data_IF_735288878362
#
_entry.id   IF_735288878362
#
_cell.length_a   1.000
_cell.length_b   1.000
_cell.length_c   1.000
_cell.angle_alpha   90.00
_cell.angle_beta   90.00
_cell.angle_gamma   90.00
#
_symmetry.space_group_name_H-M   'P 1'
#
loop_
_entity.id
_entity.type
_entity.pdbx_description
1 polymer ?
#
# COMPACT_ATOMS: atom_id res chain seq x y z
N UNK A 1 -5.94 20.80 -8.18
CA UNK A 1 -5.45 19.78 -7.88
C UNK A 1 -5.44 19.27 -6.42
N UNK A 2 -6.92 19.66 -6.42
CA UNK A 2 -7.93 19.21 -4.26
C UNK A 2 -8.34 17.71 -4.14
N UNK A 3 -7.74 17.34 -5.23
CA UNK A 3 -8.25 15.45 -5.16
C UNK A 3 -7.98 14.34 -4.53
N UNK A 4 -7.17 14.46 -4.39
CA UNK A 4 -6.05 12.60 -3.53
C UNK A 4 -6.82 13.01 -2.00
N UNK A 5 -6.14 14.31 -1.59
CA UNK A 5 -6.65 14.07 -0.13
C UNK A 5 -8.06 13.84 0.12
N UNK A 6 -9.36 14.33 -0.34
CA UNK A 6 -10.50 13.98 -0.53
C UNK A 6 -10.60 12.53 -0.53
N UNK A 7 -10.08 11.93 -1.34
CA UNK A 7 -10.31 10.09 -1.48
C UNK A 7 -9.42 9.37 -0.44
N UNK A 8 -8.90 10.09 0.16
CA UNK A 8 -7.65 9.68 1.43
C UNK A 8 -8.69 9.54 2.48
N UNK A 9 -9.50 10.90 2.65
CA UNK A 9 -10.14 10.67 3.63
C UNK A 9 -11.19 9.87 3.47
N UNK A 10 -11.90 9.33 2.36
CA UNK A 10 -12.89 8.78 2.30
C UNK A 10 -12.65 7.59 2.83
N UNK A 11 -11.29 6.71 2.26
CA UNK A 11 -10.94 5.66 2.28
C UNK A 11 -10.76 4.91 3.77
N UNK A 12 -10.67 5.72 4.70
CA UNK A 12 -10.86 5.43 6.21
C UNK A 12 -12.01 5.87 7.10
N UNK A 13 -12.86 6.71 6.49
CA UNK A 13 -13.87 6.87 7.23
C UNK A 13 -15.04 5.25 7.14
N UNK A 14 -15.89 5.22 8.01
CA UNK A 14 -16.81 4.12 8.31
C UNK A 14 -17.78 3.61 6.99
N UNK A 15 -17.96 4.74 6.18
CA UNK A 15 -18.49 4.11 5.11
C UNK A 15 -17.80 3.50 4.49
N UNK A 16 -16.41 4.33 3.91
CA UNK A 16 -15.66 3.84 3.38
C UNK A 16 -14.85 1.78 3.42
N UNK A 17 -14.65 2.22 4.91
CA UNK A 17 -14.46 0.67 5.27
C UNK A 17 -15.12 -0.57 4.71
N UNK A 18 -16.84 -0.17 5.09
CA UNK A 18 -17.73 -1.34 4.72
C UNK A 18 -17.82 -1.19 2.91
N UNK A 19 -17.24 -0.24 2.06
CA UNK A 19 -17.34 -0.31 0.82
C UNK A 19 -16.34 -1.23 0.23
N UNK A 20 -16.84 -2.25 -0.36
CA UNK A 20 -15.49 -3.27 -0.68
C UNK A 20 -14.84 -2.83 -2.27
N UNK A 21 -15.17 -1.38 -2.89
CA UNK A 21 -15.15 -0.99 -4.00
C UNK A 21 -14.47 0.37 -3.76
N UNK A 22 -14.34 1.17 -2.65
CA UNK A 22 -13.71 1.93 -2.46
C UNK A 22 -12.39 1.51 -2.49
N UNK A 23 -11.02 0.75 -2.44
CA UNK A 23 -10.12 0.70 -2.62
C UNK A 23 -9.96 0.75 -3.85
N UNK A 24 -10.77 -0.05 -4.77
CA UNK A 24 -10.39 0.11 -6.44
C UNK A 24 -10.86 0.85 -7.29
N UNK A 25 -12.10 2.02 -6.79
CA UNK A 25 -12.12 3.51 -6.95
C UNK A 25 -11.31 4.33 -7.17
N UNK A 26 -10.25 4.30 -5.68
CA UNK A 26 -9.33 5.26 -5.09
C UNK A 26 -7.87 4.54 -5.80
N UNK A 27 -7.68 3.42 -6.20
CA UNK A 27 -6.71 2.47 -7.29
C UNK A 27 -6.71 3.29 -8.69
N UNK A 28 -8.29 3.51 -8.62
CA UNK A 28 -8.40 3.80 -10.61
C UNK A 28 -8.08 5.57 -10.88
N UNK A 29 -8.50 5.94 -9.71
CA UNK A 29 -8.04 7.63 -9.44
C UNK A 29 -6.29 7.77 -9.36
N UNK A 30 -5.68 7.26 -8.64
CA UNK A 30 -4.20 7.25 -8.46
C UNK A 30 -3.89 6.93 -9.80
N UNK A 31 -4.45 6.07 -10.41
CA UNK A 31 -3.85 5.70 -12.20
C UNK A 31 -4.00 6.75 -12.97
N UNK A 32 -5.03 7.47 -12.84
CA UNK A 32 -5.56 8.77 -13.64
C UNK A 32 -4.18 10.26 -13.48
N UNK A 33 -4.01 9.94 -12.21
CA UNK A 33 -2.55 10.90 -11.88
C UNK A 33 -1.33 10.40 -12.03
N UNK A 34 -1.02 8.79 -11.70
CA UNK A 34 -0.03 8.88 -12.43
C UNK A 34 0.46 8.92 -14.39
N UNK A 35 -0.81 8.83 -15.18
CA UNK A 35 -0.61 9.36 -16.11
C UNK A 35 -0.56 10.80 -16.60
N UNK A 36 -0.93 11.46 -15.33
CA UNK A 36 -0.66 13.36 -15.94
C UNK A 36 0.31 14.10 -15.16
N UNK A 37 0.54 12.95 -13.40
CA UNK A 37 1.61 13.99 -12.83
C UNK A 37 2.84 13.29 -12.46
N UNK A 38 3.28 11.86 -13.38
CA UNK A 38 4.50 11.01 -13.07
C UNK A 38 4.09 9.94 -11.91
N UNK A 39 4.48 8.91 -11.42
CA UNK A 39 4.99 8.22 -10.38
C UNK A 39 5.56 8.71 -9.48
N UNK A 40 6.70 9.56 -9.64
CA UNK A 40 7.44 10.11 -8.49
C UNK A 40 6.37 10.95 -7.60
N UNK A 41 5.80 11.91 -8.42
CA UNK A 41 4.91 13.18 -7.42
C UNK A 41 3.96 12.57 -6.77
N UNK A 42 3.20 11.25 -7.69
CA UNK A 42 1.80 10.79 -6.88
C UNK A 42 2.50 10.16 -5.34
N UNK A 43 3.52 9.24 -5.64
CA UNK A 43 4.16 8.35 -4.78
C UNK A 43 4.39 8.83 -3.29
N UNK A 44 5.61 10.39 -3.63
CA UNK A 44 5.86 10.71 -2.61
C UNK A 44 4.99 11.67 -1.94
N UNK A 45 4.08 12.18 -2.36
CA UNK A 45 2.57 12.76 -2.06
C UNK A 45 1.48 11.76 -1.02
N UNK A 46 2.14 10.22 -1.85
CA UNK A 46 1.40 9.53 -0.53
C UNK A 46 1.74 9.09 0.25
N UNK A 47 3.44 9.23 -0.13
CA UNK A 47 4.05 9.22 1.44
C UNK A 47 3.97 9.95 2.46
N UNK A 48 3.76 11.34 2.55
CA UNK A 48 3.27 12.27 2.69
C UNK A 48 2.10 12.32 3.37
N UNK A 49 1.49 12.17 2.54
CA UNK A 49 -0.08 11.58 3.16
C UNK A 49 -0.21 10.93 4.44
N UNK A 50 0.80 9.82 4.22
CA UNK A 50 0.55 8.22 4.91
C UNK A 50 1.50 8.77 6.54
N UNK A 51 2.87 9.33 6.18
CA UNK A 51 3.23 10.34 8.04
C UNK A 51 2.09 11.25 8.50
N UNK A 52 1.49 11.73 8.17
CA UNK A 52 0.71 13.35 8.35
C UNK A 52 -1.26 12.37 8.95
N UNK A 53 -1.25 10.72 8.67
CA UNK A 53 -2.37 10.23 9.15
C UNK A 53 -1.73 9.37 10.22
N UNK A 54 -1.22 10.31 10.99
CA UNK A 54 -0.71 9.49 12.39
C UNK A 54 -1.70 9.25 13.29
N UNK A 55 -1.74 7.40 14.19
CA UNK A 55 -3.01 7.70 14.99
C UNK A 55 -4.16 7.01 14.39
N UNK A 56 -3.89 7.12 12.62
CA UNK A 56 -5.40 7.20 11.80
C UNK A 56 -4.90 5.56 11.22
N UNK A 57 -4.95 4.88 11.44
CA UNK A 57 -4.50 3.15 11.34
C UNK A 57 -5.45 2.79 10.04
N UNK A 58 -6.73 2.71 10.25
CA UNK A 58 -7.37 2.56 9.05
C UNK A 58 -7.29 3.38 7.72
N UNK A 59 -6.80 4.15 7.22
CA UNK A 59 -6.56 5.47 6.27
C UNK A 59 -5.08 4.87 5.89
N UNK A 60 -3.78 4.36 7.19
CA UNK A 60 -2.59 4.06 6.46
C UNK A 60 -2.63 2.92 5.84
N UNK A 61 -3.83 2.03 6.18
CA UNK A 61 -4.40 0.74 6.23
C UNK A 61 -4.37 0.53 4.62
N UNK A 62 -5.64 1.73 4.49
CA UNK A 62 -6.40 1.94 2.90
C UNK A 62 -5.00 2.14 1.87
N UNK A 63 -4.21 3.30 2.12
CA UNK A 63 -3.03 3.50 1.39
C UNK A 63 -2.10 2.53 1.00
N UNK A 64 -1.93 1.81 1.23
CA UNK A 64 -0.62 0.22 1.40
C UNK A 64 -1.86 -0.64 0.55
N UNK A 65 -3.30 -0.90 0.92
CA UNK A 65 -3.85 -1.72 0.16
C UNK A 65 -4.26 -1.51 -0.83
N UNK A 66 -4.06 0.02 -1.39
CA UNK A 66 -3.84 0.70 -2.83
C UNK A 66 -2.92 0.16 -3.56
N UNK A 67 -1.59 0.11 -2.94
CA UNK A 67 -0.33 -0.18 -3.32
C UNK A 67 -0.45 -2.06 -3.79
N UNK A 68 -1.12 -2.55 -3.10
CA UNK A 68 -1.31 -4.10 -3.00
C UNK A 68 -2.43 -4.35 -4.11
N UNK A 69 -3.22 -3.09 -4.34
CA UNK A 69 -4.10 -3.30 -5.90
C UNK A 69 -3.72 -2.96 -7.04
N UNK A 70 -2.26 -2.25 -7.18
CA UNK A 70 -1.90 -1.50 -8.12
C UNK A 70 -0.70 -2.75 -8.41
N UNK A 71 -0.40 -3.51 -7.64
CA UNK A 71 0.45 -4.65 -7.78
C UNK A 71 -0.15 -5.97 -8.73
N UNK A 72 -1.23 -6.32 -7.84
CA UNK A 72 -2.02 -7.52 -7.96
C UNK A 72 -2.66 -7.22 -9.28
N UNK A 73 -3.31 -6.29 -9.54
CA UNK A 73 -4.71 -6.57 -10.20
C UNK A 73 -3.84 -6.30 -11.98
N UNK A 74 -4.04 -7.50 -12.63
CA UNK A 74 -2.98 -7.48 -14.58
C UNK A 74 -3.75 -6.20 -15.18
N UNK A 75 -4.38 -5.01 -14.53
CA UNK A 75 -5.39 -3.86 -15.04
C UNK A 75 -3.49 -2.92 -15.79
N UNK A 76 -3.87 -2.71 -17.19
CA UNK A 76 -2.86 -1.99 -17.84
C UNK A 76 -2.43 -0.40 -17.66
N UNK A 77 -2.45 -0.56 -16.69
CA UNK A 77 -2.46 1.57 -16.23
C UNK A 77 -1.53 1.59 -15.21
N UNK A 78 -0.46 0.11 -15.06
CA UNK A 78 0.69 0.90 -14.08
C UNK A 78 1.78 -0.01 -14.63
N UNK A 79 3.01 0.67 -14.57
CA UNK A 79 3.96 0.02 -15.68
C UNK A 79 4.91 -0.48 -14.53
N UNK A 80 5.87 -1.31 -15.34
CA UNK A 80 6.54 -1.80 -14.36
C UNK A 80 7.46 -1.11 -13.59
N UNK A 81 7.99 0.45 -14.57
CA UNK A 81 8.89 2.00 -13.93
C UNK A 81 7.30 2.28 -12.45
N UNK A 82 6.25 2.39 -12.85
CA UNK A 82 5.71 2.79 -11.46
C UNK A 82 5.64 1.96 -10.45
N UNK A 83 5.54 0.57 -10.73
CA UNK A 83 5.30 -0.11 -9.62
C UNK A 83 7.02 -0.19 -8.91
N UNK A 84 7.99 0.16 -9.07
CA UNK A 84 9.33 0.57 -8.28
C UNK A 84 9.22 1.66 -7.94
N UNK A 85 8.82 2.83 -8.56
CA UNK A 85 8.54 4.28 -8.14
C UNK A 85 8.01 3.56 -6.79
N UNK A 86 6.85 3.20 -7.07
CA UNK A 86 5.87 2.69 -5.69
C UNK A 86 6.81 2.50 -4.69
N UNK A 87 7.46 1.03 -4.82
CA UNK A 87 8.59 0.76 -3.69
C UNK A 87 9.45 1.48 -3.50
N UNK A 88 9.70 2.54 -4.49
CA UNK A 88 11.06 3.59 -3.74
C UNK A 88 10.68 4.68 -2.96
N UNK A 89 9.88 5.37 -3.97
CA UNK A 89 9.11 6.35 -3.26
C UNK A 89 7.53 6.72 -2.35
N UNK A 90 7.38 4.99 -2.08
CA UNK A 90 6.12 4.91 -1.26
C UNK A 90 6.50 4.13 -0.23
N UNK A 91 6.23 2.91 -0.49
CA UNK A 91 6.71 1.52 0.18
C UNK A 91 7.62 1.87 1.42
N UNK A 92 8.82 2.21 0.74
CA UNK A 92 10.43 2.14 1.57
C UNK A 92 10.49 3.06 2.67
N UNK A 93 9.87 4.63 1.98
CA UNK A 93 9.89 5.51 3.13
C UNK A 93 9.14 5.58 4.34
N UNK A 94 8.21 4.90 3.96
CA UNK A 94 6.92 4.87 5.12
C UNK A 94 7.65 3.28 6.09
N UNK A 95 8.74 3.08 5.88
CA UNK A 95 9.03 1.59 6.73
C UNK A 95 9.13 2.29 8.25
N UNK A 96 10.14 3.14 8.56
CA UNK A 96 9.90 3.66 10.05
C UNK A 96 9.02 3.72 10.46
N UNK A 97 7.78 4.28 9.86
CA UNK A 97 6.69 4.77 10.87
C UNK A 97 5.63 3.34 10.53
N UNK A 98 6.07 2.25 10.19
CA UNK A 98 5.22 0.80 10.04
C UNK A 98 6.06 0.58 11.52
N UNK A 99 7.23 0.87 11.42
CA UNK A 99 7.96 0.16 12.78
C UNK A 99 7.47 0.12 13.60
N UNK A 100 7.80 2.06 13.85
CA UNK A 100 6.97 1.98 15.59
C UNK A 100 5.94 1.98 15.22
N UNK A 101 5.51 1.58 14.90
CA UNK A 101 3.71 0.83 15.21
C UNK A 101 3.56 -0.11 16.33
N UNK A 102 2.51 -0.07 16.97
CA UNK A 102 2.43 -1.44 17.91
C UNK A 102 2.06 -2.81 17.31
N UNK A 103 2.37 -4.16 17.39
CA UNK A 103 2.03 -4.75 17.25
C UNK A 103 1.31 -5.13 16.59
N UNK A 104 -0.49 -5.38 17.29
CA UNK A 104 -1.51 -5.28 16.57
C UNK A 104 -1.83 -4.44 15.74
N UNK A 105 -1.32 -3.57 15.27
CA UNK A 105 -1.28 -3.08 14.33
C UNK A 105 -0.72 -3.21 13.24
N UNK A 106 0.72 -3.34 13.20
CA UNK A 106 1.27 -3.96 12.29
C UNK A 106 1.19 -5.43 11.74
N UNK A 107 0.64 -5.63 12.35
CA UNK A 107 0.38 -7.58 12.22
C UNK A 107 -0.45 -7.21 10.34
N UNK A 108 -0.88 -6.56 10.05
CA UNK A 108 -1.68 -6.43 9.22
C UNK A 108 -0.78 -6.48 7.78
N UNK A 109 0.45 -5.38 8.10
CA UNK A 109 1.14 -5.06 7.07
C UNK A 109 2.64 -6.48 6.81
N UNK A 110 2.40 -7.05 8.10
CA UNK A 110 3.20 -7.96 7.82
C UNK A 110 2.47 -9.39 7.07
N UNK A 111 1.69 -9.39 7.47
CA UNK A 111 0.41 -10.53 6.67
C UNK A 111 0.09 -9.92 4.57
N UNK A 112 0.33 -8.83 4.97
CA UNK A 112 0.49 -8.43 3.28
C UNK A 112 1.54 -8.37 3.14
N UNK A 113 2.90 -8.44 3.17
CA UNK A 113 4.01 -8.14 2.51
C UNK A 113 4.19 -10.00 2.60
N UNK A 114 4.23 -10.86 3.91
CA UNK A 114 3.97 -12.21 3.48
C UNK A 114 2.93 -12.43 2.25
N UNK A 115 2.04 -12.25 2.03
CA UNK A 115 1.53 -12.55 0.79
C UNK A 115 1.85 -11.82 -0.78
N UNK A 116 2.18 -11.08 -0.49
CA UNK A 116 3.29 -10.21 -1.50
C UNK A 116 4.37 -11.31 -2.10
N UNK A 117 5.05 -12.01 -1.02
CA UNK A 117 6.17 -12.60 -1.27
C UNK A 117 5.42 -14.13 -1.89
N UNK A 118 4.47 -14.75 -1.30
CA UNK A 118 3.96 -16.21 -1.56
C UNK A 118 3.24 -15.98 -3.21
N UNK A 119 2.74 -14.77 -3.68
CA UNK A 119 2.09 -14.44 -5.21
C UNK A 119 3.42 -14.34 -6.05
N UNK A 120 4.33 -13.91 -5.50
CA UNK A 120 5.09 -12.97 -6.35
C UNK A 120 5.20 -11.85 -6.75
N UNK A 121 4.00 -10.59 -6.65
CA UNK A 121 3.75 -9.71 -7.20
C UNK A 121 4.72 -8.25 -6.80
N UNK A 122 5.81 -8.62 -6.00
CA UNK A 122 6.72 -7.78 -6.02
C UNK A 122 8.06 -8.92 -6.31
N UNK A 123 9.31 -8.17 -6.74
CA UNK A 123 10.26 -9.07 -7.25
C UNK A 123 10.97 -9.46 -6.03
N UNK A 124 11.84 -10.05 -5.98
CA UNK A 124 12.49 -10.70 -4.45
C UNK A 124 13.39 -9.68 -4.23
N UNK A 125 14.10 -8.82 -4.69
CA UNK A 125 15.18 -8.10 -4.53
C UNK A 125 14.62 -6.92 -3.34
N UNK A 126 12.79 -6.43 -4.52
CA UNK A 126 12.33 -5.49 -3.79
C UNK A 126 11.32 -5.43 -2.69
N UNK A 127 11.40 -6.78 -2.31
CA UNK A 127 10.43 -7.50 -1.19
C UNK A 127 11.39 -7.73 0.02
N UNK A 128 12.67 -8.18 -0.72
CA UNK A 128 13.45 -7.89 1.16
C UNK A 128 13.69 -6.99 1.55
N UNK A 129 13.72 -5.41 0.73
CA UNK A 129 14.22 -4.42 0.34
C UNK A 129 12.67 -3.93 1.91
N UNK A 130 12.13 -3.74 1.19
CA UNK A 130 10.07 -3.81 2.01
C UNK A 130 10.09 -4.48 3.46
N UNK A 131 10.57 -5.97 3.65
CA UNK A 131 10.68 -6.79 4.22
C UNK A 131 11.96 -6.02 5.84
N UNK A 132 12.86 -5.31 5.16
CA UNK A 132 14.24 -5.12 6.12
C UNK A 132 13.49 -3.60 6.58
N UNK A 133 13.05 -2.74 5.52
CA UNK A 133 12.40 -1.49 6.19
C UNK A 133 11.89 -1.80 7.34
N UNK A 134 10.74 -2.49 6.92
CA UNK A 134 9.54 -2.48 7.48
C UNK A 134 9.46 -3.18 8.74
N UNK A 135 10.82 -3.76 9.01
CA UNK A 135 11.47 -5.08 9.88
C UNK A 135 10.65 -6.38 10.37
N UNK A 136 10.20 -6.76 9.12
CA UNK A 136 9.02 -8.15 8.37
C UNK A 136 9.65 -9.31 8.76
N UNK A 137 9.87 -10.35 9.76
CA UNK A 137 10.72 -11.41 9.44
C UNK A 137 10.15 -12.24 8.74
N UNK A 138 10.97 -12.91 8.01
CA UNK A 138 11.18 -13.70 6.88
C UNK A 138 10.40 -15.14 7.34
N UNK A 139 9.96 -15.64 8.31
CA UNK A 139 9.83 -16.58 8.68
C UNK A 139 8.27 -16.47 9.63
N UNK A 140 7.30 -16.59 8.62
CA UNK A 140 5.45 -17.04 9.28
C UNK A 140 4.55 -17.76 8.10
N UNK A 141 4.91 -19.04 8.40
CA UNK A 141 3.98 -19.88 8.35
C UNK A 141 2.55 -19.68 7.66
N UNK A 142 1.99 -18.45 7.56
CA UNK A 142 0.93 -17.79 6.99
C UNK A 142 -0.29 -19.17 6.56
N UNK A 143 -0.35 -20.15 6.94
CA UNK A 143 -1.00 -21.47 6.34
C UNK A 143 -2.28 -21.36 6.40
N UNK A 144 -2.79 -20.33 6.82
CA UNK A 144 -4.14 -20.37 7.13
C UNK A 144 -5.25 -19.28 6.90
N UNK A 145 -4.72 -18.95 5.84
CA UNK A 145 -5.69 -17.27 5.52
C UNK A 145 -6.29 -17.90 3.50
N UNK A 146 -6.25 -19.09 3.28
CA UNK A 146 -6.55 -18.93 1.67
C UNK A 146 -8.63 -19.77 1.81
N UNK A 147 -9.59 -19.09 2.81
CA UNK A 147 -10.58 -19.34 2.56
C UNK A 147 -11.34 -18.16 2.58
N UNK A 148 -12.01 -17.58 1.55
CA UNK A 148 -12.95 -16.78 1.46
C UNK A 148 -12.33 -15.32 1.40
N UNK A 149 -11.47 -15.12 -0.19
CA UNK A 149 -11.33 -13.93 -0.82
C UNK A 149 -11.79 -14.13 -2.77
#
# INVERSE_FOLDING_TARGET
MQLLPKAIIYLGSEEGLKDENAIPQFTKQVGRFLLTLGAEVVFKTLTDAFSKLEGRVAYRKSLVYMAHELFTKRKRHITFEDKKQCVEKFLLPIGPDIRAMRAKEREAYCLLVGFWGKRQVVSPTDLKRIKDAWDVDEEGDFDEFEEDL
#
